data_IF_110712642754
#
_entry.id   IF_110712642754
#
_cell.length_a   1.000
_cell.length_b   1.000
_cell.length_c   1.000
_cell.angle_alpha   90.00
_cell.angle_beta   90.00
_cell.angle_gamma   90.00
#
_symmetry.space_group_name_H-M   'P 1'
#
loop_
_entity.id
_entity.type
_entity.pdbx_description
1 polymer ?
#
# COMPACT_ATOMS: atom_id res chain seq x y z
N UNK A 1 4.19 8.64 -2.24
CA UNK A 1 4.83 7.12 -1.24
C UNK A 1 4.46 5.73 -2.08
N UNK A 2 3.38 5.51 -2.86
CA UNK A 2 3.23 4.20 -3.31
C UNK A 2 4.28 3.64 -4.02
N UNK A 3 4.84 4.39 -5.09
CA UNK A 3 6.46 3.98 -5.51
C UNK A 3 7.23 3.60 -4.95
N UNK A 4 7.77 4.25 -4.00
CA UNK A 4 8.34 4.29 -2.75
C UNK A 4 8.38 2.79 -2.42
N UNK A 5 6.95 2.76 -1.98
CA UNK A 5 6.94 1.24 -0.92
C UNK A 5 6.78 -0.04 -1.91
N UNK A 6 6.57 -0.01 -3.28
CA UNK A 6 6.63 -0.72 -4.41
C UNK A 6 8.44 -0.93 -4.31
N UNK A 7 9.25 -0.21 -4.78
CA UNK A 7 10.40 -0.04 -4.67
C UNK A 7 10.95 -0.88 -3.55
N UNK A 8 10.90 -0.28 -2.34
CA UNK A 8 11.29 -1.34 -0.65
C UNK A 8 10.85 -2.61 -0.96
N UNK A 9 9.74 -3.11 -1.15
CA UNK A 9 8.87 -4.69 -1.47
C UNK A 9 9.83 -5.32 -2.71
N UNK A 10 10.26 -4.53 -3.68
CA UNK A 10 10.69 -4.91 -5.23
C UNK A 10 11.70 -6.11 -4.46
N UNK A 11 11.99 -7.67 -5.32
CA UNK A 11 12.53 -8.69 -5.22
C UNK A 11 12.02 -9.37 -5.67
N UNK A 12 12.85 -10.99 -5.82
CA UNK A 12 12.82 -12.21 -6.87
C UNK A 12 11.98 -12.03 -7.97
N UNK A 13 11.08 -12.21 -8.53
CA UNK A 13 10.53 -12.28 -9.83
C UNK A 13 10.26 -10.52 -10.49
N UNK A 14 10.22 -9.40 -9.50
CA UNK A 14 10.09 -7.96 -9.90
C UNK A 14 11.63 -7.70 -9.91
N UNK A 15 12.55 -8.30 -10.11
CA UNK A 15 13.99 -7.54 -9.63
C UNK A 15 14.78 -7.32 -10.91
N UNK A 16 14.33 -7.73 -11.89
CA UNK A 16 14.52 -7.12 -13.42
C UNK A 16 14.11 -6.35 -13.77
N UNK A 17 13.53 -5.20 -13.01
CA UNK A 17 12.76 -4.04 -13.18
C UNK A 17 14.02 -3.33 -12.77
N UNK A 18 15.25 -3.65 -11.80
CA UNK A 18 16.73 -2.94 -11.69
C UNK A 18 17.55 -3.15 -12.66
N UNK A 19 17.68 -3.82 -13.53
CA UNK A 19 18.09 -3.76 -14.70
C UNK A 19 18.50 -2.41 -15.51
N UNK A 20 19.25 -2.16 -16.28
CA UNK A 20 20.02 -0.77 -16.61
C UNK A 20 19.44 -0.67 -17.66
N UNK A 21 18.26 -1.65 -18.67
CA UNK A 21 17.52 -1.42 -19.32
C UNK A 21 16.48 -0.48 -19.47
N UNK A 22 16.04 -0.22 -17.56
CA UNK A 22 15.12 -0.03 -16.88
C UNK A 22 15.32 1.43 -16.47
N UNK A 23 16.24 1.49 -16.38
CA UNK A 23 17.14 2.42 -15.08
C UNK A 23 16.01 4.18 -15.41
N UNK A 24 15.75 4.24 -16.53
CA UNK A 24 14.71 5.60 -17.27
C UNK A 24 13.89 5.62 -17.10
N UNK A 25 12.81 4.43 -17.04
CA UNK A 25 11.43 4.13 -16.82
C UNK A 25 10.84 3.08 -15.86
N UNK A 26 12.19 3.28 -14.85
CA UNK A 26 11.88 2.00 -13.80
C UNK A 26 10.36 3.02 -12.75
N UNK A 27 10.81 4.19 -12.59
CA UNK A 27 9.86 5.12 -11.52
C UNK A 27 8.58 5.25 -12.15
N UNK A 28 8.45 5.25 -13.58
CA UNK A 28 7.16 5.48 -14.41
C UNK A 28 6.23 4.11 -14.09
N UNK A 29 7.13 2.68 -13.88
CA UNK A 29 6.94 1.08 -14.13
C UNK A 29 5.75 1.11 -12.38
N UNK A 30 6.86 1.82 -11.72
CA UNK A 30 6.66 1.92 -9.99
C UNK A 30 5.32 2.72 -9.72
N UNK A 31 5.27 3.60 -10.41
CA UNK A 31 3.44 4.53 -10.61
C UNK A 31 2.43 3.59 -10.67
N UNK A 32 2.33 2.32 -11.22
CA UNK A 32 1.12 1.55 -11.19
C UNK A 32 1.63 0.11 -10.59
N UNK A 33 0.84 -0.42 -10.39
CA UNK A 33 1.32 -1.86 -9.87
C UNK A 33 2.18 -2.87 -10.59
N UNK A 34 3.25 -3.39 -9.62
CA UNK A 34 4.10 -4.07 -10.77
C UNK A 34 4.01 -5.58 -10.48
N UNK A 35 3.60 -6.33 -9.61
CA UNK A 35 3.04 -7.77 -9.37
C UNK A 35 2.10 -7.66 -8.26
N UNK A 36 0.87 -8.89 -8.37
CA UNK A 36 0.22 -9.17 -7.67
C UNK A 36 0.89 -9.34 -6.04
N UNK A 37 2.10 -10.03 -6.01
CA UNK A 37 3.12 -10.72 -4.77
C UNK A 37 3.68 -9.13 -4.33
N UNK A 38 4.21 -8.28 -4.92
CA UNK A 38 4.66 -6.79 -3.76
C UNK A 38 3.47 -6.23 -3.67
N UNK A 39 2.67 -5.76 -4.20
CA UNK A 39 1.27 -5.30 -3.67
C UNK A 39 0.73 -5.86 -2.29
N UNK A 40 0.65 -7.09 -2.40
CA UNK A 40 0.12 -7.79 -1.41
C UNK A 40 1.06 -7.81 -0.01
N UNK A 41 2.45 -7.94 -0.27
CA UNK A 41 3.47 -7.53 0.72
C UNK A 41 3.47 -6.18 1.30
N UNK A 42 3.16 -4.90 0.44
CA UNK A 42 3.08 -3.90 1.04
C UNK A 42 1.79 -3.67 1.52
N UNK A 43 0.37 -4.30 1.43
CA UNK A 43 -0.28 -3.57 2.23
C UNK A 43 -0.40 -4.87 3.53
N UNK A 44 0.76 -6.48 3.48
CA UNK A 44 0.80 -6.65 4.65
C UNK A 44 1.49 -5.94 6.01
N UNK A 45 2.85 -5.48 5.04
CA UNK A 45 3.56 -4.98 5.74
C UNK A 45 3.09 -3.35 6.33
N UNK A 46 2.32 -2.89 6.07
CA UNK A 46 2.07 -1.41 6.30
C UNK A 46 0.73 -1.85 7.10
N UNK A 47 0.23 -2.67 6.92
CA UNK A 47 -1.10 -3.05 7.98
C UNK A 47 -0.58 -3.85 9.31
N UNK A 48 0.44 -4.53 9.15
CA UNK A 48 1.25 -5.23 10.44
C UNK A 48 1.71 -3.91 10.97
N UNK A 49 2.66 -3.14 11.04
CA UNK A 49 2.82 -1.91 11.18
C UNK A 49 2.31 -1.27 11.73
N UNK A 50 0.77 -0.77 11.28
CA UNK A 50 -0.50 0.19 11.81
C UNK A 50 -0.79 -0.80 12.76
N UNK A 51 -1.25 -1.87 12.83
CA UNK A 51 -1.63 -2.78 14.14
C UNK A 51 -0.70 -2.86 15.25
N UNK A 52 0.72 -2.91 14.90
CA UNK A 52 2.10 -3.07 15.74
C UNK A 52 1.95 -1.39 16.47
N UNK A 53 1.88 -0.57 15.87
CA UNK A 53 2.18 0.87 16.01
C UNK A 53 0.52 1.14 17.53
N UNK A 54 -0.15 0.76 16.67
CA UNK A 54 -1.63 0.83 17.46
C UNK A 54 -1.77 0.21 18.84
N UNK A 55 -1.43 -0.82 19.08
CA UNK A 55 -1.12 -1.90 20.29
C UNK A 55 -0.01 -1.12 20.92
N UNK A 56 1.49 -0.62 20.69
CA UNK A 56 1.78 0.25 21.27
C UNK A 56 1.31 1.13 22.38
N UNK A 57 0.12 2.26 21.83
CA UNK A 57 -0.58 2.69 23.03
C UNK A 57 -0.87 2.48 24.39
N UNK A 58 -0.75 2.46 25.17
CA UNK A 58 -1.07 1.99 26.72
C UNK A 58 -2.05 2.81 26.80
N UNK A 59 -3.46 2.14 26.38
CA UNK A 59 -5.06 2.43 27.07
C UNK A 59 -5.51 1.12 28.47
N UNK A 60 -5.98 1.17 29.10
CA UNK A 60 -6.14 0.54 29.66
C UNK A 60 -6.81 -0.94 29.55
N UNK A 61 -6.91 -2.09 30.41
CA UNK A 61 -7.40 -3.41 29.70
C UNK A 61 -8.49 -3.72 29.83
N UNK A 62 -9.61 -2.75 30.31
CA UNK A 62 -10.94 -3.25 30.04
C UNK A 62 -11.06 -2.89 28.66
N UNK A 63 -10.42 -2.20 27.94
CA UNK A 63 -10.85 -1.78 26.55
C UNK A 63 -10.15 -2.31 25.41
N UNK A 64 -9.61 -4.06 25.77
CA UNK A 64 -8.87 -4.39 24.42
C UNK A 64 -10.38 -5.32 23.73
N UNK A 65 -11.57 -5.11 24.77
CA UNK A 65 -13.00 -6.17 24.26
C UNK A 65 -13.71 -5.16 23.37
N UNK A 66 -13.91 -4.05 23.34
CA UNK A 66 -14.50 -2.86 22.63
C UNK A 66 -13.56 -2.65 21.70
N UNK A 67 -13.61 -2.91 20.65
CA UNK A 67 -13.32 -2.34 19.61
C UNK A 67 -14.01 -0.94 18.78
N UNK A 68 -13.78 0.44 19.47
CA UNK A 68 -14.49 1.17 19.32
C UNK A 68 -13.46 2.60 20.10
N UNK A 69 -12.42 2.38 19.29
CA UNK A 69 -11.20 3.09 19.94
C UNK A 69 -11.44 4.35 20.14
N UNK A 70 -12.07 5.20 20.15
CA UNK A 70 -12.21 6.66 20.78
C UNK A 70 -13.08 7.17 21.33
N UNK A 71 -13.76 5.97 22.35
CA UNK A 71 -14.77 6.60 23.27
C UNK A 71 -13.95 7.22 24.76
N UNK A 72 -12.67 6.68 24.95
CA UNK A 72 -11.82 7.17 26.11
C UNK A 72 -11.33 8.24 26.02
N UNK A 73 -10.55 8.55 24.77
CA UNK A 73 -10.00 9.75 24.57
C UNK A 73 -10.99 11.31 24.34
N UNK A 74 -12.35 10.64 23.86
CA UNK A 74 -13.49 11.63 23.77
C UNK A 74 -13.88 12.31 25.06
N UNK A 75 -13.98 10.99 26.36
CA UNK A 75 -14.43 11.11 27.51
C UNK A 75 -13.81 12.11 28.24
N UNK A 76 -12.35 11.40 28.30
CA UNK A 76 -11.17 12.52 28.91
C UNK A 76 -11.24 13.94 28.23
N UNK A 77 -11.35 14.41 27.43
CA UNK A 77 -11.39 15.81 26.68
C UNK A 77 -13.01 16.24 27.29
N UNK A 78 -14.17 15.83 27.73
CA UNK A 78 -15.14 16.50 28.23
C UNK A 78 -15.05 16.54 29.80
N UNK A 79 -14.00 16.00 30.24
CA UNK A 79 -13.49 16.53 31.75
C UNK A 79 -13.18 17.66 31.76
N UNK A 80 -13.90 19.03 32.73
CA UNK A 80 -13.58 20.06 32.74
C UNK A 80 -12.10 20.46 33.42
N UNK A 81 -11.70 19.47 33.54
CA UNK A 81 -10.19 19.77 34.68
C UNK A 81 -8.69 19.14 34.12
N UNK A 82 -8.45 19.01 32.71
CA UNK A 82 -7.24 19.02 32.52
C UNK A 82 -6.22 19.41 32.57
N UNK A 83 -4.37 19.51 33.18
CA UNK A 83 -3.47 19.80 33.24
C UNK A 83 -3.05 20.32 31.10
N UNK A 84 -3.14 21.64 30.71
CA UNK A 84 -2.79 22.21 29.47
C UNK A 84 -2.07 21.22 28.96
N UNK A 85 -1.16 20.40 29.69
CA UNK A 85 0.23 19.67 28.44
C UNK A 85 -0.65 18.27 28.57
N UNK A 86 -1.79 18.15 29.78
CA UNK A 86 -2.12 16.52 28.90
C UNK A 86 -2.96 16.52 28.43
N UNK A 87 -4.18 17.67 27.97
CA UNK A 87 -4.98 17.68 26.75
C UNK A 87 -3.82 17.61 25.79
N UNK A 88 -3.23 18.65 25.65
CA UNK A 88 -2.19 18.24 24.12
C UNK A 88 -2.13 16.74 23.97
N UNK A 89 -1.49 16.03 25.24
CA UNK A 89 -1.16 14.40 24.96
C UNK A 89 -2.24 13.53 24.25
N UNK A 90 -3.29 13.68 25.22
CA UNK A 90 -4.34 13.54 24.80
C UNK A 90 -4.74 13.38 23.33
N UNK A 91 -4.69 14.92 22.79
CA UNK A 91 -5.07 15.15 21.27
C UNK A 91 -4.71 14.46 20.26
N UNK A 92 -3.06 14.62 20.72
CA UNK A 92 -1.80 13.74 19.58
C UNK A 92 -2.58 12.50 19.52
N UNK A 93 -2.17 11.82 20.88
CA UNK A 93 -2.78 10.63 20.43
C UNK A 93 -3.50 10.27 19.75
N UNK A 94 -5.31 10.70 20.23
CA UNK A 94 -6.51 10.29 19.53
C UNK A 94 -6.03 10.73 17.95
N UNK A 95 -5.68 11.48 17.61
CA UNK A 95 -5.10 12.02 15.97
C UNK A 95 -4.50 10.86 15.53
N UNK A 96 -3.39 10.73 15.91
CA UNK A 96 -2.39 9.63 15.39
C UNK A 96 -2.99 8.28 15.50
N UNK A 97 -4.01 7.81 16.31
CA UNK A 97 -4.65 6.54 16.51
C UNK A 97 -5.60 6.89 15.20
N UNK A 98 -6.72 7.29 14.83
CA UNK A 98 -7.22 8.20 13.78
C UNK A 98 -6.73 7.82 12.45
N UNK A 99 -5.38 8.53 12.62
CA UNK A 99 -4.57 8.06 11.25
C UNK A 99 -3.73 7.00 10.48
N UNK A 100 -3.88 6.29 11.78
CA UNK A 100 -3.20 4.99 11.65
C UNK A 100 -4.37 4.12 11.32
N UNK A 101 -5.37 4.04 12.14
CA UNK A 101 -6.88 3.23 11.80
C UNK A 101 -7.45 3.61 10.36
N UNK A 102 -7.08 4.88 9.93
CA UNK A 102 -7.19 5.26 8.24
C UNK A 102 -6.92 4.46 7.58
N UNK A 103 -5.17 4.49 7.75
CA UNK A 103 -3.88 3.73 6.98
C UNK A 103 -4.24 2.40 6.91
N UNK A 104 -4.49 2.04 7.79
CA UNK A 104 -4.93 0.55 7.95
C UNK A 104 -6.29 0.12 7.02
N UNK A 105 -7.41 1.15 7.12
CA UNK A 105 -8.19 1.22 6.53
C UNK A 105 -8.10 1.16 4.63
N UNK A 106 -7.32 2.05 4.45
CA UNK A 106 -7.08 2.00 2.88
C UNK A 106 -6.15 0.98 2.42
N UNK A 107 -5.42 0.54 3.30
CA UNK A 107 -4.74 -0.72 2.52
C UNK A 107 -5.20 -1.98 2.60
N UNK A 108 -6.73 -1.91 3.74
CA UNK A 108 -7.45 -3.37 3.56
C UNK A 108 -8.01 -3.02 2.35
N UNK A 109 -8.60 -1.77 2.19
CA UNK A 109 -9.27 -1.86 0.78
C UNK A 109 -8.72 -2.30 -0.34
N UNK A 110 -7.50 -1.48 -0.71
CA UNK A 110 -6.26 -1.88 -1.74
C UNK A 110 -6.33 -3.85 -1.70
N UNK A 111 -6.17 -4.10 -0.13
CA UNK A 111 -5.65 -5.97 -0.46
C UNK A 111 -6.86 -6.50 -0.65
N UNK A 112 -8.02 -6.09 -0.88
CA UNK A 112 -9.79 -6.87 -1.82
C UNK A 112 -9.45 -6.58 -2.56
N UNK A 113 -8.80 -5.60 -3.58
CA UNK A 113 -8.58 -5.37 -5.43
C UNK A 113 -7.23 -5.66 -5.87
N UNK A 114 -6.77 -6.64 -4.96
CA UNK A 114 -5.22 -7.55 -5.70
C UNK A 114 -5.84 -7.90 -6.63
N UNK A 115 -6.66 -8.76 -7.13
CA UNK A 115 -7.37 -9.92 -7.84
C UNK A 115 -7.70 -8.67 -9.47
N UNK A 116 -8.32 -7.17 -9.11
CA UNK A 116 -8.53 -6.70 -10.00
C UNK A 116 -7.73 -4.93 -11.03
N UNK A 117 -6.43 -5.21 -10.21
CA UNK A 117 -5.48 -4.02 -10.49
C UNK A 117 -4.82 -4.77 -11.45
N UNK A 118 -4.18 -3.95 -12.93
CA UNK A 118 -3.48 -4.51 -13.71
C UNK A 118 -1.71 -4.57 -13.23
N UNK A 119 -1.01 -5.11 -13.63
CA UNK A 119 0.06 -5.82 -12.94
C UNK A 119 1.24 -4.99 -14.47
N UNK A 120 2.51 -5.50 -14.39
CA UNK A 120 3.38 -4.89 -15.39
C UNK A 120 3.19 -6.03 -16.50
N UNK A 121 3.26 -7.06 -16.17
CA UNK A 121 2.99 -8.09 -17.21
C UNK A 121 1.47 -7.38 -18.18
N UNK A 122 0.66 -7.88 -17.59
CA UNK A 122 -0.51 -7.38 -18.40
C UNK A 122 -0.31 -6.21 -18.92
N UNK A 123 -0.22 -5.16 -18.81
CA UNK A 123 0.28 -4.11 -19.49
C UNK A 123 1.29 -3.86 -20.43
N UNK A 124 2.58 -5.21 -20.34
CA UNK A 124 3.13 -5.13 -21.57
C UNK A 124 2.38 -6.30 -22.63
N UNK A 125 1.57 -6.75 -22.27
CA UNK A 125 0.72 -7.75 -22.95
C UNK A 125 0.15 -6.93 -24.38
N UNK A 126 -0.88 -6.00 -23.56
CA UNK A 126 -1.85 -4.98 -24.16
C UNK A 126 -1.98 -4.53 -25.72
N UNK A 127 -0.46 -4.47 -26.03
CA UNK A 127 0.28 -4.27 -27.40
C UNK A 127 0.94 -5.48 -28.00
N UNK A 128 0.04 -6.36 -27.96
CA UNK A 128 0.79 -7.96 -28.77
C UNK A 128 0.22 -7.87 -30.37
N UNK A 129 -0.70 -7.15 -30.66
CA UNK A 129 -1.18 -7.27 -32.16
C UNK A 129 -1.51 -8.65 -32.53
N UNK A 130 -2.01 -9.76 -32.08
CA UNK A 130 -2.56 -10.85 -32.27
C UNK A 130 -3.77 -11.05 -33.35
N UNK A 131 -4.31 -9.78 -33.58
CA UNK A 131 -5.35 -9.98 -34.48
C UNK A 131 -4.75 -8.63 -35.23
N UNK A 132 -4.13 -8.39 -35.94
CA UNK A 132 -3.35 -8.23 -36.70
C UNK A 132 -3.50 -8.49 -37.97
N UNK A 133 -3.12 -7.83 -39.65
CA UNK A 133 -3.63 -7.98 -40.78
C UNK A 133 -2.56 -9.38 -41.48
N UNK A 134 -3.14 -10.44 -41.97
CA UNK A 134 -2.30 -11.69 -42.56
C UNK A 134 -0.96 -10.90 -43.28
N UNK A 135 0.04 -11.14 -42.97
CA UNK A 135 1.41 -11.02 -43.01
C UNK A 135 1.58 -11.76 -44.15
N UNK A 136 1.98 -10.81 -45.01
CA UNK A 136 3.12 -11.36 -46.74
C UNK A 136 3.61 -12.44 -46.16
N UNK A 137 3.70 -13.47 -46.92
CA UNK A 137 4.61 -14.52 -46.95
C UNK A 137 5.83 -14.05 -47.53
N UNK A 138 6.91 -13.29 -47.03
CA UNK A 138 8.06 -12.51 -47.21
C UNK A 138 9.24 -14.00 -47.50
N UNK A 139 8.91 -14.51 -49.30
CA UNK A 139 10.21 -15.29 -49.39
C UNK A 139 11.29 -14.82 -49.93
N UNK A 140 12.34 -14.92 -48.95
CA UNK A 140 13.83 -14.59 -49.29
C UNK A 140 14.74 -15.10 -50.17
N UNK A 141 13.93 -14.86 -51.53
CA UNK A 141 15.03 -14.79 -52.50
C UNK A 141 16.21 -14.03 -52.38
N UNK A 142 17.38 -14.69 -52.63
CA UNK A 142 18.41 -14.15 -52.74
C UNK A 142 18.90 -13.61 -54.41
N UNK A 143 19.32 -12.40 -54.30
CA UNK A 143 19.37 -12.08 -56.23
C UNK A 143 20.70 -12.49 -56.26
#
# INVERSE_FOLDING_TARGET
MLPYLRLVALGGTDAFLLESVFRNTIWGHLELPVSRANEEAICRVVRQACKSALSAYRTTVEEKIACRCNAQDEKLMEGDNLDERLRIAVCIRAGEKKVLQQIDGAFRERESELDVLEYYQERRLKDLGLVGEQGEIIFWESK
#
